data_IF_221105207955
#
_entry.id   IF_221105207955
#
_cell.length_a   1.000
_cell.length_b   1.000
_cell.length_c   1.000
_cell.angle_alpha   90.00
_cell.angle_beta   90.00
_cell.angle_gamma   90.00
#
_symmetry.space_group_name_H-M   'P 1'
#
loop_
_entity.id
_entity.type
_entity.pdbx_description
1 polymer ?
#
# COMPACT_ATOMS: atom_id res chain seq x y z
N UNK A 1 -6.70 -10.78 7.90
CA UNK A 1 -6.58 -11.75 6.91
C UNK A 1 -5.96 -11.00 5.78
N UNK A 2 -4.88 -11.72 5.27
CA UNK A 2 -3.77 -11.62 4.24
C UNK A 2 -4.37 -11.82 3.04
N UNK A 3 -4.76 -11.16 2.11
CA UNK A 3 -5.26 -11.49 0.37
C UNK A 3 -3.94 -11.40 -0.35
N UNK A 4 -3.48 -12.03 -1.01
CA UNK A 4 -2.09 -12.10 -1.85
C UNK A 4 -3.16 -12.03 -3.24
N UNK A 5 -2.94 -11.13 -4.08
CA UNK A 5 -2.88 -10.82 -5.33
C UNK A 5 -1.58 -11.23 -6.56
N UNK A 6 -1.62 -12.05 -6.91
CA UNK A 6 -1.00 -12.83 -7.78
C UNK A 6 -0.98 -12.47 -9.44
N UNK A 7 -1.86 -11.66 -9.77
CA UNK A 7 -2.55 -11.07 -10.63
C UNK A 7 -1.42 -9.63 -10.98
N UNK A 8 -0.41 -9.40 -10.16
CA UNK A 8 -0.21 -7.68 -10.26
C UNK A 8 1.80 -8.50 -10.50
N UNK A 9 2.02 -9.78 -10.50
CA UNK A 9 3.55 -9.97 -10.27
C UNK A 9 4.06 -9.76 -8.80
N UNK A 10 3.46 -9.17 -7.62
CA UNK A 10 3.91 -8.84 -6.60
C UNK A 10 2.86 -9.54 -5.61
N UNK A 11 3.48 -9.58 -4.22
CA UNK A 11 2.32 -9.97 -3.04
C UNK A 11 2.15 -8.98 -2.38
N UNK A 12 0.94 -8.69 -2.45
CA UNK A 12 -0.28 -7.85 -1.58
C UNK A 12 -0.18 -7.87 -0.03
N UNK A 13 0.46 -7.98 1.24
CA UNK A 13 -0.54 -7.62 2.33
C UNK A 13 -0.79 -6.77 2.90
N UNK A 14 -2.22 -6.93 3.38
CA UNK A 14 -3.24 -6.13 3.49
C UNK A 14 -3.84 -6.21 5.27
N UNK A 15 -3.45 -5.40 5.95
CA UNK A 15 -3.78 -5.72 7.40
C UNK A 15 -4.97 -4.30 7.63
N UNK A 16 -5.89 -4.81 8.00
CA UNK A 16 -6.81 -3.74 8.76
C UNK A 16 -7.16 -3.60 9.83
N UNK A 17 -7.16 -2.78 10.81
CA UNK A 17 -6.69 -2.58 12.13
C UNK A 17 -8.41 -1.70 12.73
N UNK A 18 -9.13 -2.00 13.59
CA UNK A 18 -10.06 -1.09 13.93
C UNK A 18 -9.52 -0.63 15.48
N UNK A 19 -9.07 0.85 15.29
CA UNK A 19 -8.30 1.59 16.42
C UNK A 19 -7.90 2.41 15.82
N UNK A 20 -7.06 3.33 16.75
CA UNK A 20 -5.82 4.21 16.16
C UNK A 20 -4.92 3.57 15.56
N UNK A 21 -4.16 4.30 15.01
CA UNK A 21 -2.77 3.84 14.20
C UNK A 21 -1.39 3.59 15.53
N UNK A 22 -0.74 2.52 15.45
CA UNK A 22 0.37 2.41 16.61
C UNK A 22 1.71 2.37 15.83
N UNK A 23 2.79 2.94 15.85
CA UNK A 23 3.87 2.91 14.64
C UNK A 23 5.01 1.70 15.24
N UNK A 24 4.36 0.74 15.87
CA UNK A 24 4.67 -0.85 16.14
C UNK A 24 4.41 -1.41 14.86
N UNK A 25 3.05 -1.04 14.73
CA UNK A 25 2.60 -1.89 13.52
C UNK A 25 3.10 -1.81 12.02
N UNK A 26 4.10 -0.55 11.85
CA UNK A 26 5.51 -0.91 10.92
C UNK A 26 6.00 -1.98 11.13
N UNK A 27 6.89 -1.68 12.35
CA UNK A 27 8.04 -2.82 12.35
C UNK A 27 7.26 -4.19 12.14
N UNK A 28 5.96 -4.36 12.34
CA UNK A 28 5.36 -5.87 12.02
C UNK A 28 4.84 -6.03 10.92
N UNK A 29 4.74 -5.37 10.20
CA UNK A 29 4.14 -5.21 8.39
C UNK A 29 5.41 -5.40 8.02
N UNK A 30 6.28 -5.07 8.60
CA UNK A 30 8.23 -4.89 7.37
C UNK A 30 8.56 -5.93 7.68
N UNK A 31 8.23 -6.54 9.43
CA UNK A 31 9.01 -7.82 9.37
C UNK A 31 8.23 -9.36 8.51
N UNK A 32 6.60 -8.92 8.54
CA UNK A 32 6.16 -9.81 7.37
C UNK A 32 6.26 -9.84 5.61
N UNK A 33 6.50 -8.65 5.55
CA UNK A 33 6.82 -8.74 4.23
C UNK A 33 8.51 -9.09 4.24
N UNK A 34 9.50 -9.24 4.85
CA UNK A 34 10.79 -9.54 4.42
C UNK A 34 10.46 -11.21 4.43
N UNK A 35 9.68 -11.42 5.75
CA UNK A 35 9.63 -13.30 5.53
C UNK A 35 8.98 -13.53 4.16
N UNK A 36 7.96 -13.21 3.59
CA UNK A 36 7.16 -12.80 2.31
C UNK A 36 7.83 -13.13 1.30
N UNK A 37 9.10 -11.92 1.30
CA UNK A 37 10.33 -11.98 0.39
C UNK A 37 11.16 -13.00 0.37
N UNK A 38 11.34 -13.45 1.39
CA UNK A 38 12.50 -14.58 1.71
C UNK A 38 11.77 -16.03 1.48
N UNK A 39 10.69 -16.12 1.31
CA UNK A 39 9.78 -17.62 1.70
C UNK A 39 8.91 -17.56 0.32
N UNK A 40 8.00 -17.03 0.25
CA UNK A 40 7.12 -17.02 -0.81
C UNK A 40 7.05 -16.38 -1.88
N UNK A 41 7.89 -15.67 -2.00
CA UNK A 41 8.19 -14.30 -3.52
C UNK A 41 8.88 -15.59 -4.62
N UNK A 42 8.46 -15.52 -5.60
CA UNK A 42 8.67 -16.49 -6.64
C UNK A 42 9.80 -15.27 -7.29
N UNK A 43 10.85 -15.89 -8.43
CA UNK A 43 11.59 -14.92 -9.13
C UNK A 43 11.35 -13.94 -10.10
N UNK A 44 10.34 -14.24 -10.77
CA UNK A 44 9.49 -13.40 -11.48
C UNK A 44 8.50 -12.17 -10.95
N UNK A 45 8.62 -12.34 -9.75
CA UNK A 45 7.88 -11.77 -8.79
C UNK A 45 8.51 -10.45 -7.91
N UNK A 46 7.90 -9.01 -7.75
CA UNK A 46 8.53 -8.11 -7.81
C UNK A 46 8.64 -8.46 -6.00
N UNK A 47 9.13 -7.14 -5.19
CA UNK A 47 9.54 -6.84 -3.50
C UNK A 47 7.94 -7.11 -3.42
N UNK A 48 6.97 -7.34 -2.06
CA UNK A 48 6.05 -7.67 -1.61
C UNK A 48 5.84 -6.51 -0.63
N UNK A 49 4.47 -5.93 -0.97
CA UNK A 49 4.02 -4.60 -0.71
C UNK A 49 2.82 -4.70 0.44
N UNK A 50 3.18 -3.98 1.94
CA UNK A 50 2.24 -4.15 3.23
C UNK A 50 1.29 -2.94 2.70
N UNK A 51 0.00 -3.07 3.07
CA UNK A 51 -0.98 -1.93 3.48
C UNK A 51 -1.72 -1.87 4.84
N UNK A 52 -1.40 -1.50 5.61
CA UNK A 52 -2.05 -1.10 6.92
C UNK A 52 -3.48 0.22 6.48
N UNK A 53 -4.33 -0.45 7.01
CA UNK A 53 -5.37 0.18 6.56
C UNK A 53 -6.18 0.56 8.52
N UNK A 54 -6.34 1.27 9.06
CA UNK A 54 -7.11 1.99 10.01
C UNK A 54 -8.17 2.77 9.99
N UNK A 55 -9.50 2.38 11.10
CA UNK A 55 -10.44 3.09 11.05
C UNK A 55 -10.49 4.49 11.48
N UNK A 56 -10.10 4.91 12.38
CA UNK A 56 -9.51 5.88 13.15
C UNK A 56 -8.69 7.19 12.55
N UNK A 57 -9.39 8.66 13.05
CA UNK A 57 -8.75 9.57 12.38
C UNK A 57 -7.57 10.19 12.70
N UNK A 58 -6.99 9.91 14.16
CA UNK A 58 -5.97 10.50 14.55
C UNK A 58 -4.67 10.66 13.62
N UNK A 59 -4.25 11.40 12.86
CA UNK A 59 -3.30 11.58 11.74
C UNK A 59 -2.09 11.66 12.59
N UNK A 60 -1.81 12.75 13.66
CA UNK A 60 -0.82 13.21 14.08
C UNK A 60 0.38 12.37 14.18
N UNK A 61 -0.17 10.86 14.25
CA UNK A 61 1.25 10.03 14.14
C UNK A 61 1.62 9.47 13.31
N UNK A 62 0.71 9.98 12.05
CA UNK A 62 1.20 8.98 10.78
C UNK A 62 2.29 10.00 9.73
N UNK A 63 2.21 11.37 9.86
CA UNK A 63 2.95 12.04 9.68
C UNK A 63 4.41 12.42 10.08
N UNK A 64 4.69 11.86 11.18
CA UNK A 64 5.99 11.37 11.62
C UNK A 64 6.42 9.81 11.12
N UNK A 65 5.76 9.19 10.78
CA UNK A 65 6.50 8.04 9.85
C UNK A 65 6.80 8.62 8.86
N UNK A 66 8.04 8.10 8.41
CA UNK A 66 8.97 8.10 7.32
C UNK A 66 8.23 7.07 6.17
N UNK A 67 7.01 6.96 5.65
CA UNK A 67 6.48 6.19 4.61
C UNK A 67 7.49 6.08 3.12
N UNK A 68 7.57 7.50 3.02
CA UNK A 68 8.08 7.65 1.94
C UNK A 68 9.61 6.56 1.75
N UNK A 69 9.36 6.02 0.42
CA UNK A 69 10.39 5.04 0.35
C UNK A 69 10.38 3.57 1.14
N UNK A 70 9.60 3.33 1.98
CA UNK A 70 9.14 1.90 2.52
C UNK A 70 8.11 1.33 1.52
N UNK A 71 8.22 -0.32 1.83
CA UNK A 71 7.29 -1.14 0.89
C UNK A 71 6.10 -1.13 1.94
N UNK A 72 5.82 -0.64 3.02
CA UNK A 72 4.49 -0.27 3.51
C UNK A 72 3.96 0.96 3.66
N UNK A 73 2.57 0.90 3.00
CA UNK A 73 1.94 2.08 2.83
C UNK A 73 0.49 1.80 4.13
N UNK A 74 0.36 3.29 4.54
CA UNK A 74 -0.40 3.05 5.71
C UNK A 74 -1.39 3.91 5.08
N UNK A 75 -2.90 3.60 5.14
CA UNK A 75 -4.09 4.68 4.77
C UNK A 75 -5.14 4.53 5.84
N UNK A 76 -6.09 5.38 6.35
CA UNK A 76 -7.82 5.26 6.67
C UNK A 76 -8.64 4.62 5.67
N UNK A 77 -9.06 3.73 6.22
CA UNK A 77 -10.52 3.53 5.70
C UNK A 77 -11.38 3.72 6.00
N UNK A 78 -12.31 4.16 4.60
CA UNK A 78 -13.69 4.99 5.29
C UNK A 78 -14.68 3.91 6.17
N UNK A 79 -14.75 3.66 7.24
CA UNK A 79 -16.32 3.33 7.84
C UNK A 79 -17.10 3.08 7.46
N UNK A 80 -17.69 4.09 6.26
CA UNK A 80 -18.70 3.83 4.80
C UNK A 80 -18.05 3.54 3.78
N UNK A 81 -18.18 2.85 2.66
CA UNK A 81 -17.58 2.72 1.72
C UNK A 81 -17.89 3.61 1.45
N UNK A 82 -17.69 4.77 -0.29
CA UNK A 82 -18.71 5.47 -0.46
C UNK A 82 -19.00 4.86 -1.76
N UNK A 83 -20.22 5.93 -2.32
CA UNK A 83 -21.00 5.20 -3.10
C UNK A 83 -19.92 5.29 -4.80
N UNK A 84 -20.78 3.83 -5.05
CA UNK A 84 -19.83 3.07 -6.24
C UNK A 84 -19.25 3.83 -7.50
N UNK A 85 -20.10 4.99 -7.80
CA UNK A 85 -19.64 5.89 -8.85
C UNK A 85 -18.54 6.99 -8.45
N UNK A 86 -17.97 7.32 -7.39
CA UNK A 86 -17.05 8.21 -6.16
C UNK A 86 -15.97 7.51 -6.61
N UNK A 87 -16.33 6.03 -6.29
CA UNK A 87 -15.27 4.77 -5.84
C UNK A 87 -14.35 4.76 -7.57
N UNK A 88 -15.20 4.56 -8.19
CA UNK A 88 -14.92 4.64 -9.51
C UNK A 88 -14.30 5.84 -10.28
N UNK A 89 -14.50 6.43 -9.77
CA UNK A 89 -13.91 7.90 -10.80
C UNK A 89 -12.35 8.02 -9.89
N UNK A 90 -12.40 8.25 -8.79
CA UNK A 90 -11.18 8.37 -7.69
C UNK A 90 -10.41 7.34 -8.06
N UNK A 91 -10.75 5.68 -8.45
CA UNK A 91 -9.95 5.21 -8.43
C UNK A 91 -8.83 5.32 -10.08
N UNK A 92 -9.95 5.72 -11.11
CA UNK A 92 -9.63 5.97 -12.45
C UNK A 92 -8.77 7.21 -12.22
N UNK A 93 -9.16 8.36 -11.87
CA UNK A 93 -7.89 9.31 -11.72
C UNK A 93 -6.74 8.97 -10.91
N UNK A 94 -6.66 8.19 -10.40
CA UNK A 94 -5.76 7.61 -9.61
C UNK A 94 -4.52 6.35 -10.16
N UNK A 95 -5.43 5.73 -10.71
CA UNK A 95 -4.71 5.09 -12.58
C UNK A 95 -3.96 6.23 -13.54
N UNK A 96 -4.94 7.06 -13.48
CA UNK A 96 -4.33 8.14 -14.99
C UNK A 96 -3.01 8.71 -14.48
N UNK A 97 -3.18 9.19 -12.74
CA UNK A 97 -1.85 10.05 -12.28
C UNK A 97 -0.58 8.79 -12.39
N UNK A 98 -1.12 7.82 -11.91
CA UNK A 98 0.32 6.92 -11.75
C UNK A 98 1.07 6.37 -13.01
N UNK A 99 -0.14 6.49 -14.46
CA UNK A 99 0.45 5.97 -15.41
C UNK A 99 1.00 7.46 -15.61
N UNK A 100 0.61 8.71 -16.01
CA UNK A 100 1.63 9.87 -16.06
C UNK A 100 2.50 9.87 -15.25
N UNK A 101 2.64 9.54 -13.90
CA UNK A 101 4.38 9.37 -13.28
C UNK A 101 4.45 8.39 -14.06
N UNK A 102 4.53 7.00 -14.20
CA UNK A 102 5.74 6.25 -14.63
C UNK A 102 6.00 6.31 -16.03
N UNK A 103 5.51 7.51 -17.15
CA UNK A 103 5.74 7.50 -18.24
C UNK A 103 6.27 8.86 -18.25
N UNK A 104 6.37 9.82 -17.58
CA UNK A 104 7.72 11.12 -16.72
C UNK A 104 8.76 10.43 -16.56
N UNK A 105 8.87 8.95 -15.26
CA UNK A 105 10.10 8.36 -14.91
C UNK A 105 10.73 7.68 -15.71
N UNK A 106 10.13 7.26 -17.01
CA UNK A 106 10.38 6.66 -18.19
C UNK A 106 10.60 7.14 -19.34
N UNK A 107 10.75 8.39 -19.86
CA UNK A 107 11.14 9.81 -20.15
C UNK A 107 12.54 10.24 -19.38
N UNK A 108 12.48 10.11 -18.21
CA UNK A 108 13.18 10.23 -17.50
C UNK A 108 14.78 9.34 -16.99
N UNK A 109 14.87 8.39 -17.91
CA UNK A 109 15.55 7.23 -17.51
C UNK A 109 16.33 7.32 -19.05
N UNK A 110 15.91 7.66 -20.16
CA UNK A 110 16.29 7.66 -21.18
C UNK A 110 16.79 8.75 -21.28
N UNK A 111 17.36 10.01 -20.85
CA UNK A 111 18.07 10.88 -21.37
C UNK A 111 19.04 10.83 -20.08
#
# INVERSE_FOLDING_TARGET
MVSVHRGLRRLIAIELKIGRFEPAYKGQMEWYLNWLDKNERKPDEEKPLGIILYADKDQEDIEYLELEGSNVHVAQYLTQLPPKKILEEKLRKAISIAREKYERLQEKSRK
#
